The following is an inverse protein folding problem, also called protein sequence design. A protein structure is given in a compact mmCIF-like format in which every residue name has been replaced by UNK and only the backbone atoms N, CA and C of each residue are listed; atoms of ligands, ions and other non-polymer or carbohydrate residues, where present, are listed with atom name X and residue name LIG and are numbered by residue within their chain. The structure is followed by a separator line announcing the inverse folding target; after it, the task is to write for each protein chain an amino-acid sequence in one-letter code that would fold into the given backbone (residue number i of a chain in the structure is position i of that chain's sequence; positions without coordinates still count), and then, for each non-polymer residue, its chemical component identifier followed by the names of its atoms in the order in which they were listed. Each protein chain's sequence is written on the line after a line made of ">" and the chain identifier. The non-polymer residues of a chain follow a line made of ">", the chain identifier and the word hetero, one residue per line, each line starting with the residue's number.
data_IF_648024502930
#
_entry.id   IF_648024502930
#
_cell.length_a   1.000
_cell.length_b   1.000
_cell.length_c   1.000
_cell.angle_alpha   90.00
_cell.angle_beta   90.00
_cell.angle_gamma   90.00
#
_symmetry.space_group_name_H-M   'P 1'
#
loop_
_entity.id
_entity.type
_entity.pdbx_description
1 polymer ?
#
# COMPACT_ATOMS: atom_id res chain seq x y z
N UNK A 1 11.10 33.33 -4.87
CA UNK A 1 11.90 32.28 -4.29
C UNK A 1 13.27 32.91 -3.89
N UNK A 2 13.40 32.52 -2.52
CA UNK A 2 14.60 32.99 -1.85
C UNK A 2 16.02 32.02 -2.91
N UNK A 3 16.78 32.69 -3.76
CA UNK A 3 17.95 32.00 -4.15
C UNK A 3 18.59 31.08 -3.39
N UNK A 4 19.10 31.47 -1.69
CA UNK A 4 19.64 30.53 -0.53
C UNK A 4 18.81 29.86 0.09
N UNK A 5 17.91 29.03 -0.62
CA UNK A 5 17.41 27.85 0.52
C UNK A 5 18.31 26.84 -0.41
N UNK A 6 18.71 25.54 0.50
CA UNK A 6 19.50 24.11 0.51
C UNK A 6 18.42 23.33 -0.27
N UNK A 7 18.75 23.33 -1.57
CA UNK A 7 17.74 22.06 -1.92
C UNK A 7 18.15 21.32 -1.33
N UNK A 8 16.73 20.26 -1.13
CA UNK A 8 16.84 18.96 -0.93
C UNK A 8 16.26 17.48 -1.62
N UNK A 9 16.61 17.86 -2.88
CA UNK A 9 16.91 16.70 -3.74
C UNK A 9 17.99 16.50 -3.43
N UNK A 10 19.01 16.09 -3.15
CA UNK A 10 20.15 14.93 -2.92
C UNK A 10 19.70 14.27 -1.78
N UNK A 11 19.33 14.85 -0.51
CA UNK A 11 18.41 13.80 0.32
C UNK A 11 17.73 13.20 0.04
N UNK A 12 16.82 13.42 -0.86
CA UNK A 12 15.23 13.19 -1.11
C UNK A 12 15.60 11.93 -2.29
N UNK A 13 16.67 12.04 -2.79
CA UNK A 13 16.87 11.14 -3.69
C UNK A 13 17.61 9.80 -2.79
N UNK A 14 18.27 10.20 -2.12
CA UNK A 14 19.21 9.34 -1.12
C UNK A 14 18.05 8.40 -0.54
N UNK A 15 16.53 9.21 -0.02
CA UNK A 15 16.17 8.50 0.69
C UNK A 15 15.35 7.12 -0.36
N UNK A 16 14.94 8.10 -1.32
CA UNK A 16 14.31 7.20 -2.42
C UNK A 16 15.40 5.97 -3.06
N UNK A 17 16.17 6.05 -3.20
CA UNK A 17 17.41 5.12 -3.68
C UNK A 17 17.60 4.02 -2.59
N UNK A 18 17.31 4.11 -0.99
CA UNK A 18 17.76 3.34 -0.29
C UNK A 18 16.55 2.46 0.25
N UNK A 19 15.05 3.05 0.16
CA UNK A 19 14.08 2.38 0.96
C UNK A 19 13.50 1.34 0.01
N UNK A 20 13.86 0.06 1.07
CA UNK A 20 12.78 -1.46 0.47
C UNK A 20 11.94 -1.54 0.77
N UNK A 21 11.35 -2.67 0.64
CA UNK A 21 10.19 -3.82 1.27
C UNK A 21 11.09 -4.41 2.08
N UNK A 22 10.67 -4.25 3.57
CA UNK A 22 11.07 -4.85 4.49
C UNK A 22 9.61 -5.93 5.11
N UNK A 23 10.32 -7.32 5.32
CA UNK A 23 9.46 -7.99 5.67
C UNK A 23 10.13 -8.90 7.05
N UNK A 24 10.34 -8.12 7.69
CA UNK A 24 11.38 -8.87 8.99
C UNK A 24 11.40 -8.00 9.94
N UNK A 25 10.34 -7.48 10.92
CA UNK A 25 10.59 -6.45 12.20
C UNK A 25 11.36 -7.59 12.95
N UNK A 26 11.61 -6.53 14.42
CA UNK A 26 12.10 -6.62 15.41
C UNK A 26 10.80 -6.43 16.60
N UNK A 27 10.54 -7.01 17.78
CA UNK A 27 9.28 -7.35 18.16
C UNK A 27 9.41 -5.86 19.16
N UNK A 28 10.42 -4.93 18.79
CA UNK A 28 9.79 -3.61 19.52
C UNK A 28 8.80 -3.02 18.64
N UNK A 29 7.70 -1.98 19.55
CA UNK A 29 6.93 -1.49 19.24
C UNK A 29 6.84 -0.18 18.44
N UNK A 30 5.78 0.27 17.85
CA UNK A 30 6.02 1.39 17.25
C UNK A 30 5.40 2.27 17.94
N UNK A 31 5.58 3.86 18.22
CA UNK A 31 5.17 4.64 19.00
C UNK A 31 3.79 5.22 18.45
N UNK A 32 2.77 5.49 18.79
CA UNK A 32 1.34 5.84 18.40
C UNK A 32 1.76 7.48 17.38
N UNK A 33 2.40 8.28 17.88
CA UNK A 33 2.77 9.19 17.42
C UNK A 33 3.61 9.16 16.34
N UNK A 34 4.90 7.93 16.46
CA UNK A 34 5.18 7.95 15.09
C UNK A 34 3.84 7.53 13.45
N UNK A 35 3.07 6.63 14.13
CA UNK A 35 1.90 6.23 13.29
C UNK A 35 1.53 7.20 13.05
N UNK A 36 0.73 8.14 13.37
CA UNK A 36 0.52 9.27 13.50
C UNK A 36 1.03 10.62 12.21
N UNK A 37 2.03 10.64 12.37
CA UNK A 37 3.16 11.17 11.18
C UNK A 37 3.19 10.29 10.50
N UNK A 38 3.08 9.14 10.18
CA UNK A 38 3.21 8.31 8.44
C UNK A 38 1.87 8.77 8.10
N UNK A 39 0.44 8.68 8.71
CA UNK A 39 -0.89 9.26 7.91
C UNK A 39 -0.78 10.40 7.60
N UNK A 40 -0.27 11.19 8.31
CA UNK A 40 0.00 12.87 8.13
C UNK A 40 0.33 12.95 6.67
N UNK A 41 1.95 12.21 6.84
CA UNK A 41 2.85 12.05 5.23
C UNK A 41 1.79 11.71 4.71
N UNK A 42 0.92 10.61 4.56
CA UNK A 42 0.18 9.73 3.36
C UNK A 42 -0.99 11.09 3.33
N UNK A 43 -1.43 11.36 3.73
CA UNK A 43 -2.71 12.60 3.16
C UNK A 43 -2.18 13.87 2.60
N UNK A 44 -1.31 13.81 2.51
CA UNK A 44 -0.22 14.97 1.71
C UNK A 44 -0.09 14.57 0.13
N UNK A 45 -0.61 13.29 -0.69
CA UNK A 45 -0.51 12.89 -1.49
C UNK A 45 -1.82 13.68 -2.38
N UNK A 46 -1.43 13.98 -3.56
CA UNK A 46 -2.68 14.22 -4.76
C UNK A 46 -3.45 13.46 -4.51
N UNK A 47 -5.22 14.06 -5.26
CA UNK A 47 -6.19 13.23 -5.41
C UNK A 47 -6.60 14.16 -6.57
N UNK A 48 -7.86 13.29 -7.32
CA UNK A 48 -8.63 13.59 -8.37
C UNK A 48 -9.47 14.92 -7.23
N UNK A 49 -9.76 16.06 -8.46
CA UNK A 49 -10.59 17.08 -7.65
C UNK A 49 -10.54 17.42 -5.94
N UNK A 50 -9.05 16.88 -5.66
CA UNK A 50 -8.94 17.12 -3.73
C UNK A 50 -10.20 16.00 -2.98
N UNK A 51 -10.41 15.17 -3.67
CA UNK A 51 -11.35 14.37 -3.10
C UNK A 51 -10.58 13.52 -1.68
N UNK A 52 -9.90 13.45 -2.07
CA UNK A 52 -9.33 12.53 -0.51
C UNK A 52 -9.83 11.52 -0.33
N UNK A 53 -10.14 10.46 -1.45
CA UNK A 53 -10.64 9.09 -1.34
C UNK A 53 -10.26 8.17 -0.01
N UNK A 54 -9.35 8.37 0.64
CA UNK A 54 -8.52 7.57 1.32
C UNK A 54 -8.96 7.41 2.63
N UNK A 55 -8.92 6.32 3.14
CA UNK A 55 -8.96 6.21 4.62
C UNK A 55 -7.93 4.93 5.71
N UNK A 56 -7.55 5.22 7.00
CA UNK A 56 -6.39 4.40 7.00
C UNK A 56 -7.14 3.55 8.45
N UNK A 57 -7.04 2.26 8.47
CA UNK A 57 -7.14 1.54 10.05
C UNK A 57 -5.93 1.45 10.17
N UNK A 58 -5.37 1.60 11.35
CA UNK A 58 -3.94 1.54 12.52
C UNK A 58 -4.27 0.84 13.14
N UNK A 59 -3.56 -0.94 13.28
CA UNK A 59 -3.68 -1.65 13.85
C UNK A 59 -2.74 -2.35 14.81
N UNK A 60 -2.46 -1.72 16.25
CA UNK A 60 -1.31 -2.01 16.90
C UNK A 60 -2.15 -2.84 17.88
N UNK A 61 -2.65 -3.66 18.50
CA UNK A 61 -3.49 -4.19 18.98
C UNK A 61 -2.71 -5.67 18.89
N UNK A 62 -1.98 -6.24 19.57
CA UNK A 62 -1.14 -7.45 19.41
C UNK A 62 -2.56 -8.77 19.13
N UNK A 63 -3.52 -8.71 19.79
CA UNK A 63 -4.47 -9.85 19.56
C UNK A 63 -5.38 -9.64 18.18
N UNK A 64 -4.99 -8.43 17.89
CA UNK A 64 -6.27 -8.39 16.62
C UNK A 64 -5.39 -8.25 14.95
N UNK A 65 -3.66 -8.19 15.35
CA UNK A 65 -2.72 -8.20 14.37
C UNK A 65 -2.84 -9.51 14.35
N UNK A 66 -2.66 -10.60 15.29
CA UNK A 66 -2.69 -12.13 14.63
C UNK A 66 -3.94 -12.76 14.65
N UNK A 67 -4.95 -12.28 14.60
CA UNK A 67 -5.81 -12.63 14.07
C UNK A 67 -6.15 -11.94 12.53
N UNK A 68 -6.02 -11.03 12.31
CA UNK A 68 -5.52 -10.64 10.88
C UNK A 68 -4.40 -11.68 9.90
N UNK A 69 -3.36 -11.88 10.49
CA UNK A 69 -2.18 -12.62 10.15
C UNK A 69 -2.80 -14.16 10.14
N UNK A 70 -3.24 -14.59 10.70
CA UNK A 70 -4.24 -15.49 10.96
C UNK A 70 -5.25 -16.09 9.93
N UNK A 71 -6.08 -15.02 9.39
CA UNK A 71 -6.91 -14.64 8.73
C UNK A 71 -6.32 -14.98 7.18
N UNK A 72 -5.36 -14.39 7.33
CA UNK A 72 -4.67 -14.10 5.77
C UNK A 72 -4.14 -15.67 5.53
N UNK A 73 -3.07 -16.38 6.53
CA UNK A 73 -2.93 -17.75 6.58
C UNK A 73 -3.56 -18.67 6.53
N UNK A 74 -5.32 -18.90 6.61
CA UNK A 74 -5.93 -20.02 6.43
C UNK A 74 -6.12 -19.44 5.33
N UNK A 75 -6.46 -18.45 4.30
CA UNK A 75 -6.82 -18.48 3.20
C UNK A 75 -5.43 -18.72 2.26
N UNK A 76 -4.61 -18.57 2.79
CA UNK A 76 -3.66 -18.95 1.88
C UNK A 76 -2.92 -20.73 1.66
N UNK A 77 -2.98 -21.31 2.88
CA UNK A 77 -3.19 -22.81 3.06
C UNK A 77 -4.30 -23.29 2.51
N UNK A 78 -5.89 -22.64 2.61
CA UNK A 78 -6.25 -23.23 1.24
C UNK A 78 -6.24 -23.33 -0.07
N UNK A 79 -5.96 -21.98 -0.74
CA UNK A 79 -5.49 -21.78 -1.86
C UNK A 79 -3.93 -22.82 -2.15
N UNK A 80 -2.89 -22.90 -1.30
CA UNK A 80 -1.84 -24.07 -1.68
C UNK A 80 -2.63 -25.27 -1.83
N UNK A 81 -3.66 -25.83 -0.97
CA UNK A 81 -4.26 -27.29 -0.80
C UNK A 81 -5.42 -27.29 -2.70
N UNK A 82 -5.05 -26.06 -3.01
CA UNK A 82 -6.10 -26.16 -4.67
C UNK A 82 -5.05 -26.31 -5.43
N UNK A 83 -4.22 -25.26 -5.60
CA UNK A 83 -2.79 -25.20 -6.17
C UNK A 83 -1.75 -26.40 -6.21
N UNK A 84 -1.92 -27.38 -5.20
CA UNK A 84 -1.15 -28.48 -5.11
C UNK A 84 -1.42 -29.66 -5.91
N UNK A 85 -2.96 -29.83 -6.44
CA UNK A 85 -3.35 -30.31 -7.54
C UNK A 85 -2.99 -30.12 -9.02
N UNK A 86 -2.32 -28.38 -9.27
CA UNK A 86 -2.15 -28.40 -10.23
C UNK A 86 -0.54 -28.54 -10.76
N UNK A 87 -0.09 -27.52 -11.62
CA UNK A 87 1.08 -27.91 -12.69
C UNK A 87 1.79 -26.67 -11.88
N UNK A 88 1.77 -25.74 -10.94
CA UNK A 88 2.46 -24.54 -10.17
C UNK A 88 2.85 -24.83 -8.73
N UNK A 89 2.11 -26.23 -8.47
CA UNK A 89 2.50 -26.62 -6.88
C UNK A 89 3.84 -26.18 -6.35
N UNK A 90 4.81 -26.14 -6.67
CA UNK A 90 6.27 -26.11 -5.82
C UNK A 90 6.61 -24.30 -6.23
N UNK A 91 5.79 -23.61 -7.33
CA UNK A 91 6.28 -22.16 -7.33
C UNK A 91 5.37 -21.44 -6.36
N UNK A 92 4.13 -22.08 -5.92
CA UNK A 92 3.28 -21.16 -5.22
C UNK A 92 3.81 -21.53 -3.61
N UNK A 93 3.92 -22.38 -3.47
CA UNK A 93 4.25 -22.97 -1.72
C UNK A 93 5.08 -21.78 -1.11
N UNK A 94 6.30 -21.69 -1.51
CA UNK A 94 6.86 -20.42 -1.01
C UNK A 94 6.17 -19.21 -1.60
N UNK A 95 5.65 -18.68 -2.36
CA UNK A 95 5.35 -17.52 -2.44
C UNK A 95 4.35 -17.08 -1.57
N UNK A 96 3.61 -17.81 -1.04
CA UNK A 96 1.91 -17.34 -0.64
C UNK A 96 2.07 -17.14 1.23
N UNK A 97 3.45 -17.14 1.42
CA UNK A 97 4.32 -17.46 2.90
C UNK A 97 4.25 -16.08 3.00
N UNK A 98 4.72 -15.10 2.04
CA UNK A 98 4.80 -13.62 1.95
C UNK A 98 3.60 -12.88 2.18
N UNK A 99 2.25 -14.12 1.91
CA UNK A 99 1.10 -13.12 2.10
C UNK A 99 0.73 -12.85 3.70
N UNK A 100 1.16 -13.20 4.36
CA UNK A 100 0.93 -13.38 5.86
C UNK A 100 2.30 -13.12 7.22
N UNK A 101 3.48 -13.88 6.51
CA UNK A 101 4.83 -13.49 7.64
C UNK A 101 4.89 -12.20 7.99
N UNK A 102 4.87 -11.16 6.97
CA UNK A 102 5.35 -9.46 7.30
C UNK A 102 4.21 -9.38 8.27
N UNK A 103 2.90 -9.70 8.21
CA UNK A 103 1.76 -9.32 9.08
C UNK A 103 1.95 -10.18 10.65
N UNK A 104 2.74 -11.01 10.75
CA UNK A 104 2.62 -11.60 12.28
C UNK A 104 4.03 -10.98 12.90
N UNK A 105 4.66 -10.53 12.01
CA UNK A 105 6.36 -9.90 12.73
C UNK A 105 6.13 -8.24 12.74
N UNK A 106 4.77 -7.66 11.91
CA UNK A 106 4.89 -6.31 11.75
C UNK A 106 4.48 -5.67 13.53
N UNK A 107 5.29 -4.70 13.77
CA UNK A 107 4.60 -3.79 15.19
C UNK A 107 3.28 -3.14 14.98
N UNK A 108 2.71 -2.94 13.60
CA UNK A 108 1.38 -2.38 13.40
C UNK A 108 1.26 -3.17 11.59
N UNK A 109 -0.10 -3.03 11.43
CA UNK A 109 -0.77 -3.10 10.34
C UNK A 109 -1.41 -2.16 10.25
N UNK A 110 -1.21 -1.58 8.97
CA UNK A 110 -1.81 -0.28 8.40
C UNK A 110 -2.59 -0.96 7.07
N UNK A 111 -4.19 -0.89 7.70
CA UNK A 111 -4.98 -1.03 6.12
C UNK A 111 -5.86 0.37 5.50
N UNK A 112 -4.71 -0.02 4.09
CA UNK A 112 -5.01 1.38 3.39
C UNK A 112 -6.89 1.09 2.76
N UNK A 113 -7.64 2.00 3.03
CA UNK A 113 -9.12 1.85 1.71
C UNK A 113 -9.17 3.21 1.43
N UNK A 114 -9.97 2.93 -0.08
CA UNK A 114 -10.75 3.41 -0.40
C UNK A 114 -12.12 3.41 -0.73
N UNK A 115 -12.76 5.09 -0.99
CA UNK A 115 -14.05 4.89 -1.95
C UNK A 115 -13.79 5.31 -3.00
N UNK A 116 -15.18 5.04 -3.78
CA UNK A 116 -15.24 5.22 -4.88
C UNK A 116 -16.56 6.57 -5.43
N UNK A 117 -16.36 7.22 -5.89
CA UNK A 117 -17.23 8.62 -6.04
C UNK A 117 -17.68 8.74 -7.37
N UNK A 118 -19.24 9.23 -7.77
CA UNK A 118 -19.65 9.08 -8.78
C UNK A 118 -18.65 10.02 -9.83
N UNK A 119 -18.90 9.49 -10.99
CA UNK A 119 -18.20 10.21 -12.01
C UNK A 119 -18.79 11.82 -12.24
N UNK A 120 -18.26 13.19 -12.08
CA UNK A 120 -18.64 14.71 -12.34
C UNK A 120 -18.55 14.75 -13.83
N UNK A 121 -17.91 14.36 -14.37
CA UNK A 121 -17.70 14.60 -15.80
C UNK A 121 -19.13 13.80 -16.37
N UNK A 122 -18.85 12.80 -16.22
CA UNK A 122 -20.23 11.98 -16.70
C UNK A 122 -21.93 12.30 -15.97
N UNK A 123 -21.71 12.94 -14.79
CA UNK A 123 -22.85 13.42 -14.83
C UNK A 123 -23.27 14.61 -15.11
N UNK A 124 -22.31 15.73 -15.48
CA UNK A 124 -22.30 17.17 -16.18
C UNK A 124 -22.75 16.47 -18.07
N UNK A 125 -22.03 15.42 -18.58
CA UNK A 125 -22.32 15.00 -20.11
C UNK A 125 -24.07 14.66 -20.42
N UNK A 126 -24.35 13.99 -18.92
CA UNK A 126 -25.45 13.66 -19.24
C UNK A 126 -26.79 14.69 -18.63
N UNK A 127 -26.36 15.55 -17.72
CA UNK A 127 -27.63 16.49 -17.81
C UNK A 127 -27.50 17.21 -18.67
N UNK A 128 -26.49 17.52 -19.39
CA UNK A 128 -26.98 18.05 -21.00
C UNK A 128 -27.20 17.29 -22.18
N UNK A 129 -27.33 16.36 -21.54
CA UNK A 129 -28.81 15.42 -22.80
C UNK A 129 -27.36 14.52 -23.56
N UNK A 130 -26.11 14.79 -23.40
CA UNK A 130 -24.95 13.63 -24.07
C UNK A 130 -24.23 12.72 -23.32
N UNK A 131 -24.09 11.59 -24.34
CA UNK A 131 -23.59 10.35 -23.94
C UNK A 131 -21.75 10.09 -23.12
N UNK A 132 -21.99 9.70 -21.88
CA UNK A 132 -20.62 10.17 -21.14
C UNK A 132 -19.61 8.49 -21.96
N UNK A 133 -20.43 7.93 -22.32
CA UNK A 133 -19.51 7.05 -23.28
C UNK A 133 -18.95 7.24 -24.23
N UNK A 134 -19.05 8.24 -25.14
CA UNK A 134 -18.42 8.79 -25.82
C UNK A 134 -17.08 9.39 -25.65
N UNK A 135 -17.08 10.23 -24.16
CA UNK A 135 -15.91 10.21 -23.65
C UNK A 135 -14.93 9.26 -22.50
N UNK A 136 -13.84 9.37 -22.78
CA UNK A 136 -13.06 8.87 -21.58
C UNK A 136 -12.80 10.00 -20.38
N UNK A 137 -13.54 9.14 -19.27
CA UNK A 137 -13.25 9.43 -17.50
C UNK A 137 -12.27 9.29 -16.84
N UNK A 138 -12.47 10.49 -15.91
CA UNK A 138 -11.23 9.88 -14.67
C UNK A 138 -11.87 8.36 -13.95
N UNK A 139 -13.51 8.20 -14.15
CA UNK A 139 -13.30 6.92 -13.66
C UNK A 139 -12.62 5.42 -14.60
N UNK A 140 -12.19 5.69 -15.63
CA UNK A 140 -11.53 4.94 -16.54
C UNK A 140 -10.01 5.01 -15.98
N UNK A 141 -9.50 5.50 -15.35
CA UNK A 141 -8.14 5.59 -14.33
C UNK A 141 -8.33 5.50 -13.07
N UNK A 142 -9.57 4.88 -12.75
CA UNK A 142 -9.79 4.66 -11.11
C UNK A 142 -8.65 5.38 -10.26
N UNK A 143 -9.39 6.55 -10.33
CA UNK A 143 -9.06 8.09 -9.78
C UNK A 143 -8.81 8.01 -8.24
N UNK A 144 -9.67 7.45 -7.86
CA UNK A 144 -9.72 6.88 -6.40
C UNK A 144 -8.81 6.11 -5.69
N UNK A 145 -8.63 4.93 -6.28
CA UNK A 145 -7.52 3.78 -6.01
C UNK A 145 -5.89 4.38 -6.54
N UNK A 146 -5.81 4.75 -7.19
CA UNK A 146 -4.58 5.77 -8.13
C UNK A 146 -4.47 6.98 -6.70
N UNK A 147 -5.61 7.77 -6.36
CA UNK A 147 -4.92 8.35 -5.21
C UNK A 147 -4.23 8.10 -4.11
N UNK A 148 -5.07 6.72 -3.71
CA UNK A 148 -4.62 6.42 -2.24
C UNK A 148 -3.36 5.27 -2.18
N UNK A 149 -3.31 4.90 -3.24
CA UNK A 149 -1.95 4.55 -3.56
C UNK A 149 -0.76 5.49 -3.94
N UNK A 150 -0.67 6.34 -4.32
CA UNK A 150 -0.21 8.06 -3.95
C UNK A 150 0.12 7.83 -2.52
N UNK A 151 -0.87 7.99 -1.99
CA UNK A 151 -0.95 8.10 -0.16
C UNK A 151 0.24 6.99 0.32
N UNK A 152 -0.43 5.98 -0.07
CA UNK A 152 0.44 4.57 0.48
C UNK A 152 1.70 4.76 -0.13
N UNK A 153 2.54 5.00 -1.01
CA UNK A 153 3.68 5.46 -1.37
C UNK A 153 4.28 6.29 -0.41
N UNK A 154 3.59 7.69 -0.21
CA UNK A 154 4.22 8.39 0.56
C UNK A 154 4.36 7.76 2.12
N UNK A 155 3.61 7.47 2.63
CA UNK A 155 3.65 6.39 3.89
C UNK A 155 4.74 5.55 3.87
N UNK A 156 4.83 5.10 3.28
CA UNK A 156 5.86 4.12 3.01
C UNK A 156 7.67 5.14 2.82
N UNK A 157 7.32 6.12 2.09
CA UNK A 157 8.77 7.44 2.19
C UNK A 157 8.46 7.43 3.83
N UNK A 158 7.89 7.82 4.36
CA UNK A 158 7.83 8.71 5.39
C UNK A 158 8.28 7.51 6.67
N UNK A 159 7.72 6.33 6.42
CA UNK A 159 7.99 5.16 7.44
C UNK A 159 10.05 4.87 7.49
N UNK A 160 10.14 5.33 6.45
CA UNK A 160 11.93 4.96 5.79
C UNK A 160 12.50 6.43 6.16
N UNK A 161 12.16 7.31 6.13
CA UNK A 161 12.69 8.14 7.35
C UNK A 161 12.62 8.62 8.55
N UNK A 162 11.84 7.97 9.18
CA UNK A 162 11.48 7.59 10.51
C UNK A 162 12.38 6.69 10.89
N UNK A 163 12.88 5.84 9.70
CA UNK A 163 13.68 4.55 10.60
C UNK A 163 13.16 3.37 10.61
N UNK A 164 11.96 3.44 9.89
CA UNK A 164 10.88 2.19 10.14
C UNK A 164 11.14 1.17 8.98
N UNK A 165 10.97 0.30 8.90
CA UNK A 165 10.45 -0.89 7.74
C UNK A 165 9.35 -1.10 7.04
N UNK A 166 9.02 -0.66 6.09
CA UNK A 166 7.26 -0.81 5.35
C UNK A 166 7.48 -2.11 4.09
N UNK A 167 6.39 -3.18 4.30
CA UNK A 167 5.98 -3.17 3.09
C UNK A 167 4.46 -3.38 3.28
N UNK A 168 4.16 -2.68 1.42
CA UNK A 168 2.68 -3.25 1.11
C UNK A 168 2.42 -3.55 0.16
N UNK A 169 1.44 -5.17 0.94
CA UNK A 169 1.19 -6.44 0.11
C UNK A 169 -0.60 -6.58 -0.27
N UNK A 170 -0.24 -6.81 -1.45
CA UNK A 170 -1.93 -7.47 -2.27
C UNK A 170 -2.01 -8.81 -1.63
N UNK A 171 -1.16 -9.47 -1.14
CA UNK A 171 -1.22 -11.16 -0.93
C UNK A 171 -2.84 -11.00 0.13
N UNK A 172 -2.67 -10.19 1.35
CA UNK A 172 -3.61 -9.79 2.15
C UNK A 172 -4.85 -10.20 1.54
N UNK A 173 -5.64 -9.76 0.41
CA UNK A 173 -6.61 -9.18 -0.51
C UNK A 173 -7.54 -10.55 -0.38
N UNK A 174 -6.61 -11.90 -0.73
CA UNK A 174 -7.40 -13.16 -0.50
C UNK A 174 -8.25 -13.28 0.96
N UNK A 175 -7.73 -12.52 1.98
CA UNK A 175 -8.66 -12.72 3.12
C UNK A 175 -9.46 -10.98 3.20
N UNK A 176 -9.68 -10.82 2.16
CA UNK A 176 -10.02 -8.99 2.31
C UNK A 176 -11.49 -9.23 2.92
N UNK A 177 -12.86 -10.19 3.10
CA UNK A 177 -13.64 -9.64 3.85
C UNK A 177 -13.23 -10.41 5.38
N UNK A 178 -13.00 -10.75 5.77
CA UNK A 178 -12.53 -11.23 6.91
C UNK A 178 -11.76 -10.62 7.88
N UNK A 179 -10.48 -9.89 7.24
CA UNK A 179 -9.56 -8.50 7.31
C UNK A 179 -11.25 -6.98 7.45
N UNK A 180 -12.07 -7.46 6.49
CA UNK A 180 -13.04 -6.17 6.87
C UNK A 180 -13.89 -6.34 7.72
N UNK A 181 -14.42 -7.80 8.37
CA UNK A 181 -15.11 -7.51 9.57
C UNK A 181 -14.44 -7.62 10.65
N UNK A 182 -12.81 -7.74 10.81
CA UNK A 182 -11.91 -7.85 11.64
C UNK A 182 -11.81 -6.10 12.04
N UNK A 183 -11.72 -5.51 11.00
CA UNK A 183 -10.93 -3.75 11.10
C UNK A 183 -12.62 -3.22 11.10
N UNK A 184 -13.84 -3.25 10.83
CA UNK A 184 -15.02 -2.36 10.75
C UNK A 184 -15.09 -2.39 9.24
N UNK A 185 -14.58 -2.35 8.47
CA UNK A 185 -14.69 -1.69 6.86
C UNK A 185 -15.54 -2.41 6.17
N UNK A 186 -16.29 -1.86 5.84
CA UNK A 186 -17.94 -1.78 5.03
C UNK A 186 -17.86 -1.03 4.45
N UNK A 187 -18.79 -1.23 3.12
CA UNK A 187 -19.31 -0.07 2.01
C UNK A 187 -19.73 1.31 2.41
N UNK A 188 -18.96 2.09 2.16
CA UNK A 188 -18.77 2.04 0.78
C UNK A 188 -16.94 2.10 0.33
N UNK A 189 -16.22 1.98 1.40
CA UNK A 189 -14.68 1.78 1.97
C UNK A 189 -14.66 -0.01 1.07
N UNK A 190 -13.68 0.07 0.46
CA UNK A 190 -12.75 -0.77 -0.24
C UNK A 190 -11.08 -1.19 0.24
N UNK A 191 -10.66 -2.34 0.60
CA UNK A 191 -9.14 -2.22 1.42
C UNK A 191 -8.41 -2.64 -0.13
N UNK A 192 -7.77 -1.62 0.13
CA UNK A 192 -6.17 -1.92 -1.12
C UNK A 192 -4.90 -2.20 -0.48
N UNK A 193 -5.37 -3.56 0.22
CA UNK A 193 -3.93 -4.68 0.20
C UNK A 193 -3.84 -3.79 1.61
N UNK A 194 -2.68 -4.46 2.19
CA UNK A 194 -2.04 -4.13 3.41
C UNK A 194 -0.70 -4.02 3.91
N UNK A 195 -0.28 -2.93 5.29
CA UNK A 195 1.52 -2.47 4.98
C UNK A 195 1.42 -2.78 6.23
N UNK A 196 2.36 -3.73 5.95
CA UNK A 196 3.07 -4.31 7.80
C UNK A 196 4.10 -3.15 7.98
N UNK A 197 4.36 -2.26 8.88
CA UNK A 197 5.33 -1.34 9.89
C UNK A 197 5.84 -2.07 10.92
N UNK A 198 7.33 -1.65 10.97
CA UNK A 198 7.99 -2.52 12.53
C UNK A 198 9.18 -2.06 12.34
N UNK A 199 10.43 -1.74 13.00
CA UNK A 199 11.61 -1.88 12.96
C UNK A 199 12.48 -2.73 12.25
N UNK A 200 13.53 -2.45 11.85
CA UNK A 200 14.20 -3.23 11.15
C UNK A 200 14.69 -4.52 12.38
N UNK A 201 14.82 -5.76 11.92
CA UNK A 201 15.37 -6.57 12.86
C UNK A 201 16.75 -6.62 12.95
N UNK A 202 17.19 -5.56 12.51
CA UNK A 202 18.96 -5.23 12.27
C UNK A 202 19.82 -6.97 11.70
N UNK A 203 19.12 -8.29 11.72
CA UNK A 203 19.79 -9.33 11.48
C UNK A 203 19.89 -9.36 9.75
N UNK A 204 18.85 -8.90 9.24
CA UNK A 204 18.68 -9.04 7.61
C UNK A 204 19.57 -8.46 6.98
N UNK A 205 20.21 -7.87 6.56
CA UNK A 205 20.54 -7.67 5.47
C UNK A 205 19.63 -7.18 4.32
N UNK A 206 18.98 -6.06 4.00
CA UNK A 206 17.76 -6.38 3.20
C UNK A 206 18.59 -6.81 2.13
N UNK A 207 17.41 -7.95 1.43
CA UNK A 207 17.57 -8.23 -0.09
C UNK A 207 18.66 -7.80 -0.95
N UNK A 208 19.33 -7.71 -1.75
CA UNK A 208 19.83 -7.04 -2.70
C UNK A 208 18.50 -6.35 -3.64
N UNK A 209 18.96 -5.79 -4.07
CA UNK A 209 17.58 -4.37 -4.66
C UNK A 209 17.75 -5.12 -5.68
N UNK A 210 16.54 -5.95 -6.42
CA UNK A 210 16.18 -6.45 -7.75
C UNK A 210 16.33 -5.41 -8.53
N UNK A 211 17.42 -5.07 -9.86
CA UNK A 211 17.71 -3.82 -10.41
C UNK A 211 16.66 -3.23 -10.69
N UNK A 212 16.87 -2.20 -10.92
CA UNK A 212 15.32 -1.33 -11.69
C UNK A 212 15.64 -0.68 -13.22
N UNK A 213 15.15 -1.36 -14.33
CA UNK A 213 14.87 -0.62 -15.37
C UNK A 213 15.58 0.28 -15.80
N UNK A 214 16.52 0.87 -16.78
CA UNK A 214 17.27 1.72 -16.89
C UNK A 214 16.23 2.49 -17.59
N UNK A 215 16.77 3.79 -17.64
CA UNK A 215 15.29 5.15 -17.84
C UNK A 215 15.05 4.76 -19.49
N UNK A 216 15.96 4.33 -20.51
CA UNK A 216 15.68 4.36 -21.51
C UNK A 216 14.35 3.33 -21.93
N UNK A 217 14.46 2.21 -21.18
CA UNK A 217 13.29 1.52 -20.99
C UNK A 217 12.08 1.54 -20.28
N UNK A 218 11.56 2.64 -19.92
CA UNK A 218 10.28 3.57 -19.42
C UNK A 218 10.46 4.43 -19.22
N UNK A 219 10.86 5.51 -20.03
CA UNK A 219 10.95 6.84 -20.61
C UNK A 219 10.91 6.86 -21.89
N UNK A 220 10.01 8.31 -22.82
CA UNK A 220 10.88 8.50 -24.19
C UNK A 220 10.92 10.16 -23.84
N UNK A 221 11.93 10.70 -24.12
CA UNK A 221 11.66 11.92 -24.78
C UNK A 221 11.35 12.46 -25.66
N UNK A 222 10.61 13.04 -26.27
CA UNK A 222 9.99 14.10 -27.37
C UNK A 222 10.64 15.55 -27.82
N UNK A 223 11.44 15.75 -28.28
CA UNK A 223 12.27 17.13 -28.78
C UNK A 223 11.05 17.76 -29.85
#
# INVERSE_FOLDING_TARGET
>A
MSADAPTLAPALYALLGTRRSLRRFSPAPVERAVLERLVAAAVTAPSSTNRQPWRFTVVTQPARRREIATAVRTRADEMKAIVARGHHAADFGNYSDFFHEPLEAAAAIIIPQYREHDDLIASFIASGGGDPKQFTTSAAMQAELASTSAAVMLLLIAAHAEGLGGCWMAGPMIARDEIGRLCGIAPPWRMLGAVAIGHPDGASTPPASPGRKPIDRVAEFIE
#
